data_IF_427676724979
#
_entry.id   IF_427676724979
#
_cell.length_a   1.000
_cell.length_b   1.000
_cell.length_c   1.000
_cell.angle_alpha   90.00
_cell.angle_beta   90.00
_cell.angle_gamma   90.00
#
_symmetry.space_group_name_H-M   'P 1'
#
loop_
_entity.id
_entity.type
_entity.pdbx_description
1 polymer ?
#
# COMPACT_ATOMS: atom_id res chain seq x y z
N UNK A 1 -4.45 -40.89 -17.00
CA UNK A 1 -4.18 -41.15 -16.07
C UNK A 1 -4.71 -40.95 -14.55
N UNK A 2 -4.71 -42.12 -13.59
CA UNK A 2 -5.59 -41.87 -12.70
C UNK A 2 -5.66 -40.72 -12.18
N UNK A 3 -6.97 -40.19 -11.60
CA UNK A 3 -6.86 -38.97 -10.85
C UNK A 3 -5.54 -39.32 -9.48
N UNK A 4 -5.13 -38.34 -9.29
CA UNK A 4 -3.80 -38.17 -8.23
C UNK A 4 -4.70 -37.62 -6.94
N UNK A 5 -3.82 -38.59 -5.94
CA UNK A 5 -5.05 -38.44 -4.02
C UNK A 5 -4.05 -36.98 -3.94
N UNK A 6 -4.81 -36.55 -2.99
CA UNK A 6 -4.10 -35.43 -2.19
C UNK A 6 -2.91 -35.60 -1.50
N UNK A 7 -1.97 -35.56 -1.59
CA UNK A 7 -0.54 -35.21 -1.20
C UNK A 7 -0.84 -35.41 0.71
N UNK A 8 -1.93 -34.74 1.25
CA UNK A 8 -1.84 -33.96 2.65
C UNK A 8 -2.84 -35.30 2.79
N UNK A 9 -3.07 -35.77 2.84
CA UNK A 9 -4.35 -36.84 3.45
C UNK A 9 -4.38 -38.32 2.85
N UNK A 10 -3.94 -38.07 1.76
CA UNK A 10 -3.73 -39.54 0.89
C UNK A 10 -5.07 -40.01 0.70
N UNK A 11 -6.20 -39.61 1.20
CA UNK A 11 -7.65 -40.70 1.41
C UNK A 11 -8.10 -40.21 -0.53
N UNK A 12 -8.33 -38.76 -0.32
CA UNK A 12 -9.50 -37.85 -1.13
C UNK A 12 -8.76 -37.33 -2.46
N UNK A 13 -9.39 -37.53 -3.80
CA UNK A 13 -8.93 -37.06 -5.17
C UNK A 13 -8.43 -35.58 -4.48
N UNK A 14 -7.02 -35.54 -5.46
CA UNK A 14 -6.65 -34.04 -5.36
C UNK A 14 -7.48 -33.26 -6.42
N UNK A 15 -7.66 -31.86 -5.77
CA UNK A 15 -9.09 -31.09 -7.03
C UNK A 15 -7.77 -29.72 -7.06
N UNK A 16 -6.90 -29.41 -5.85
CA UNK A 16 -6.44 -27.89 -6.40
C UNK A 16 -4.79 -28.36 -6.68
N UNK A 17 -4.14 -27.64 -7.58
CA UNK A 17 -2.88 -27.20 -7.59
C UNK A 17 -2.48 -25.89 -7.39
N UNK A 18 -1.78 -26.13 -6.23
CA UNK A 18 -1.02 -25.16 -5.00
C UNK A 18 -0.32 -24.10 -5.90
N UNK A 19 -0.83 -23.22 -5.64
CA UNK A 19 -0.20 -21.96 -6.54
C UNK A 19 1.24 -21.80 -5.76
N UNK A 20 1.49 -21.88 -4.68
CA UNK A 20 2.91 -21.41 -4.11
C UNK A 20 4.20 -22.45 -4.69
N UNK A 21 3.51 -23.74 -4.36
CA UNK A 21 4.46 -25.01 -4.98
C UNK A 21 4.19 -26.13 -5.44
N UNK A 22 3.19 -26.06 -6.02
CA UNK A 22 2.65 -26.85 -7.07
C UNK A 22 1.88 -28.25 -6.69
N UNK A 23 1.92 -28.58 -5.35
CA UNK A 23 1.33 -29.62 -4.17
C UNK A 23 -0.40 -29.98 -4.89
N UNK A 24 -0.25 -31.40 -4.75
CA UNK A 24 -1.85 -31.36 -5.47
C UNK A 24 -2.30 -32.04 -4.38
N UNK A 25 -3.54 -31.21 -3.96
CA UNK A 25 -4.21 -31.51 -2.77
C UNK A 25 -5.99 -31.30 -3.08
N UNK A 26 -6.63 -31.88 -1.75
CA UNK A 26 -8.27 -31.90 -1.64
C UNK A 26 -8.34 -30.61 -1.34
N UNK A 27 -9.65 -29.99 -1.28
CA UNK A 27 -10.25 -28.51 -1.14
C UNK A 27 -10.52 -28.53 0.60
N UNK A 28 -10.67 -29.67 1.15
CA UNK A 28 -10.94 -29.32 2.77
C UNK A 28 -9.40 -29.66 3.08
N UNK A 29 -8.20 -29.77 2.73
CA UNK A 29 -6.62 -29.92 3.36
C UNK A 29 -6.04 -28.90 2.89
N UNK A 30 -6.75 -27.66 1.59
CA UNK A 30 -6.58 -26.50 1.16
C UNK A 30 -6.87 -25.87 2.26
N UNK A 31 -8.32 -25.21 2.30
CA UNK A 31 -8.43 -24.64 3.53
C UNK A 31 -8.26 -24.35 4.93
N UNK A 32 -7.90 -25.86 5.79
CA UNK A 32 -7.65 -26.30 6.64
C UNK A 32 -5.87 -24.91 6.71
N UNK A 33 -5.12 -25.79 5.44
CA UNK A 33 -3.83 -25.44 5.63
C UNK A 33 -3.88 -23.76 5.18
N UNK A 34 -4.41 -23.44 4.31
CA UNK A 34 -4.29 -21.85 4.37
C UNK A 34 -4.71 -20.99 5.59
N UNK A 35 -5.90 -21.35 6.37
CA UNK A 35 -5.84 -21.14 7.28
C UNK A 35 -5.34 -21.03 8.77
N UNK A 36 -4.49 -22.15 8.44
CA UNK A 36 -3.52 -22.35 9.68
C UNK A 36 -2.23 -21.44 9.05
N UNK A 37 -1.98 -21.26 8.03
CA UNK A 37 -0.51 -20.56 7.50
C UNK A 37 -1.45 -18.95 7.71
N UNK A 38 -2.49 -18.44 8.05
CA UNK A 38 -2.73 -17.22 8.41
C UNK A 38 -2.77 -17.33 9.50
N UNK A 39 -2.65 -18.26 10.49
CA UNK A 39 -2.73 -18.58 12.10
C UNK A 39 -1.46 -18.17 12.20
N UNK A 40 -0.51 -19.03 11.58
CA UNK A 40 0.67 -18.64 11.55
C UNK A 40 1.29 -17.07 11.45
N UNK A 41 1.16 -16.86 10.86
CA UNK A 41 1.83 -15.30 10.33
C UNK A 41 0.66 -13.96 11.69
N UNK A 42 -0.36 -14.79 12.42
CA UNK A 42 -1.05 -13.64 12.90
C UNK A 42 -0.70 -13.92 13.87
N UNK A 43 0.11 -15.22 14.72
CA UNK A 43 0.57 -15.29 15.89
C UNK A 43 1.66 -14.95 16.01
N UNK A 44 2.79 -15.53 14.89
CA UNK A 44 4.48 -15.11 14.61
C UNK A 44 4.81 -13.54 14.84
N UNK A 45 3.56 -12.93 14.25
CA UNK A 45 3.77 -11.30 14.39
C UNK A 45 2.93 -10.65 15.48
N UNK A 46 2.56 -11.48 17.17
CA UNK A 46 1.82 -11.22 17.42
C UNK A 46 0.68 -9.75 17.04
N UNK A 47 -0.14 -9.91 16.47
CA UNK A 47 -1.20 -8.93 15.69
C UNK A 47 -2.24 -8.67 16.61
N UNK A 48 -2.70 -9.72 17.62
CA UNK A 48 -4.14 -9.45 18.59
C UNK A 48 -3.64 -9.96 19.69
N UNK A 49 -4.46 -9.01 20.66
CA UNK A 49 -4.47 -9.37 22.03
C UNK A 49 -5.54 -10.26 22.39
N UNK A 50 -5.57 -10.92 23.13
CA UNK A 50 -7.12 -11.54 23.18
C UNK A 50 -8.17 -10.68 24.41
N UNK A 51 -9.20 -10.76 23.67
CA UNK A 51 -10.27 -9.83 23.77
C UNK A 51 -9.92 -8.55 23.34
N UNK A 52 -8.99 -8.57 22.20
CA UNK A 52 -9.16 -7.09 21.44
C UNK A 52 -10.33 -6.94 20.52
N UNK A 53 -10.90 -5.62 20.22
CA UNK A 53 -11.77 -5.39 19.41
C UNK A 53 -11.19 -4.56 17.97
N UNK A 54 -11.64 -5.29 16.70
CA UNK A 54 -10.99 -5.26 15.58
C UNK A 54 -11.76 -5.41 14.76
N UNK A 55 -11.28 -4.27 14.03
CA UNK A 55 -12.41 -3.68 12.66
C UNK A 55 -11.77 -4.22 11.60
N UNK A 56 -12.35 -4.83 10.57
CA UNK A 56 -12.32 -5.66 9.43
C UNK A 56 -12.29 -4.46 8.36
N UNK A 57 -11.49 -4.19 7.52
CA UNK A 57 -11.94 -3.38 6.36
C UNK A 57 -12.30 -3.94 4.96
N UNK A 58 -13.60 -4.20 4.82
CA UNK A 58 -14.70 -4.56 4.16
C UNK A 58 -14.79 -3.48 2.81
N UNK A 59 -14.13 -4.18 1.70
CA UNK A 59 -14.34 -3.52 0.66
C UNK A 59 -15.58 -4.20 -0.31
N UNK A 60 -16.10 -5.15 0.50
CA UNK A 60 -16.88 -6.27 -0.76
C UNK A 60 -16.11 -6.95 -1.75
N UNK A 61 -15.03 -7.00 -2.12
CA UNK A 61 -14.16 -7.52 -2.93
C UNK A 61 -13.59 -8.77 -2.08
N UNK A 62 -12.94 -9.82 -2.79
CA UNK A 62 -12.75 -11.50 -2.54
C UNK A 62 -11.93 -11.00 -1.33
N UNK A 63 -10.80 -10.51 -1.23
CA UNK A 63 -10.02 -9.87 0.06
C UNK A 63 -10.34 -9.78 0.80
N UNK A 64 -11.18 -8.90 1.10
CA UNK A 64 -11.48 -8.78 2.72
C UNK A 64 -12.82 -9.18 3.21
N UNK A 65 -13.35 -10.05 1.97
CA UNK A 65 -14.62 -10.92 2.64
C UNK A 65 -13.81 -11.79 2.81
N UNK A 66 -12.67 -12.75 2.04
CA UNK A 66 -11.73 -13.67 2.82
C UNK A 66 -11.58 -13.68 3.92
N UNK A 67 -10.90 -12.62 4.12
CA UNK A 67 -10.23 -12.50 5.80
C UNK A 67 -11.30 -12.07 6.55
N UNK A 68 -12.14 -11.59 6.59
CA UNK A 68 -13.54 -11.85 7.54
C UNK A 68 -13.82 -13.20 7.66
N UNK A 69 -13.82 -13.78 6.84
CA UNK A 69 -14.33 -15.49 7.13
C UNK A 69 -12.92 -16.11 7.94
N UNK A 70 -11.84 -16.10 7.23
CA UNK A 70 -11.08 -17.10 8.12
C UNK A 70 -10.44 -15.87 9.36
N UNK A 71 -10.59 -14.77 9.12
CA UNK A 71 -10.49 -14.55 10.87
C UNK A 71 -11.83 -15.01 11.66
N UNK A 72 -12.92 -14.99 10.95
CA UNK A 72 -14.07 -15.44 12.24
C UNK A 72 -13.80 -16.94 12.47
N UNK A 73 -13.30 -17.85 11.66
CA UNK A 73 -13.27 -19.09 11.28
C UNK A 73 -11.91 -19.62 12.80
N UNK A 74 -10.87 -18.42 12.38
CA UNK A 74 -9.62 -18.48 13.53
C UNK A 74 -10.23 -17.93 14.81
N UNK A 75 -10.62 -17.08 14.92
CA UNK A 75 -11.14 -16.51 16.13
C UNK A 75 -12.15 -17.78 17.07
N UNK A 76 -12.60 -18.33 16.21
CA UNK A 76 -13.60 -19.64 17.08
C UNK A 76 -12.21 -20.85 17.44
N UNK A 77 -11.68 -21.18 16.43
CA UNK A 77 -11.09 -22.20 16.92
C UNK A 77 -9.70 -21.85 17.58
N UNK A 78 -9.04 -20.85 17.92
CA UNK A 78 -8.14 -20.48 18.64
C UNK A 78 -8.30 -19.85 19.94
N UNK A 79 -9.64 -20.09 20.12
CA UNK A 79 -10.41 -18.99 21.07
C UNK A 79 -9.78 -17.49 21.49
N UNK A 80 -9.04 -16.70 20.16
CA UNK A 80 -8.67 -15.70 20.49
C UNK A 80 -9.42 -14.68 21.02
N UNK A 81 -10.80 -15.00 21.24
CA UNK A 81 -12.15 -14.15 22.02
C UNK A 81 -12.15 -12.37 21.20
N UNK A 82 -11.39 -12.64 19.82
CA UNK A 82 -11.50 -10.69 19.22
C UNK A 82 -13.07 -10.35 19.27
N UNK A 83 -13.58 -9.27 19.57
CA UNK A 83 -14.75 -8.92 18.97
C UNK A 83 -14.61 -8.15 17.48
N UNK A 84 -14.73 -8.46 16.83
CA UNK A 84 -14.73 -8.51 15.36
C UNK A 84 -15.88 -7.78 14.50
N UNK A 85 -15.56 -6.27 14.46
CA UNK A 85 -16.65 -5.45 13.42
C UNK A 85 -15.72 -5.11 11.94
N UNK A 86 -17.52 -5.16 11.15
CA UNK A 86 -16.97 -4.70 9.95
C UNK A 86 -16.72 -3.63 9.45
N UNK A 87 -16.00 -2.70 8.97
CA UNK A 87 -15.63 -1.10 9.11
C UNK A 87 -15.95 -0.95 6.97
N UNK A 88 -16.53 -0.66 6.76
CA UNK A 88 -17.05 -0.25 4.74
C UNK A 88 -17.13 0.91 4.94
N UNK A 89 -15.98 1.41 3.69
CA UNK A 89 -16.30 3.25 3.52
C UNK A 89 -16.88 3.05 2.34
N UNK A 90 -18.11 3.90 2.01
CA UNK A 90 -18.71 4.36 0.70
C UNK A 90 -18.02 5.66 0.27
N UNK A 91 -17.58 5.33 -0.95
CA UNK A 91 -16.45 6.68 -1.89
C UNK A 91 -17.59 7.72 -2.75
N UNK A 92 -19.35 7.04 -3.01
CA UNK A 92 -20.15 7.68 -3.47
C UNK A 92 -19.36 7.60 -4.84
N UNK A 93 -19.85 6.33 -5.40
CA UNK A 93 -19.22 6.33 -7.04
C UNK A 93 -20.50 5.31 -7.34
N UNK A 94 -21.29 6.14 -8.29
CA UNK A 94 -22.44 5.31 -8.70
C UNK A 94 -22.41 4.29 -9.78
N UNK A 95 -23.11 3.24 -10.01
CA UNK A 95 -23.32 2.06 -10.98
C UNK A 95 -21.77 1.21 -10.73
N UNK A 96 -20.76 1.61 -9.45
CA UNK A 96 -19.88 0.32 -9.14
C UNK A 96 -20.23 0.00 -7.17
N UNK A 97 -20.27 1.48 -6.67
CA UNK A 97 -20.28 0.90 -5.21
C UNK A 97 -21.51 0.25 -4.28
N UNK A 98 -22.94 0.07 -4.96
CA UNK A 98 -23.95 0.36 -4.52
C UNK A 98 -24.09 -1.22 -4.33
N UNK A 99 -23.59 -2.08 -5.97
CA UNK A 99 -23.52 -3.37 -6.11
C UNK A 99 -22.59 -4.31 -4.53
N UNK A 100 -21.26 -3.01 -4.65
CA UNK A 100 -20.55 -3.80 -3.78
C UNK A 100 -20.83 -3.66 -1.85
N UNK A 101 -21.59 -2.52 -1.60
CA UNK A 101 -22.16 -2.64 -0.42
C UNK A 101 -23.12 -3.64 -0.27
N UNK A 102 -23.96 -3.50 -0.94
CA UNK A 102 -24.93 -5.31 -0.87
C UNK A 102 -23.90 -6.52 -0.60
N UNK A 103 -23.05 -6.72 -1.40
CA UNK A 103 -22.01 -7.64 -1.05
C UNK A 103 -21.64 -7.97 0.51
N UNK A 104 -21.17 -6.32 0.83
CA UNK A 104 -20.96 -6.31 2.53
C UNK A 104 -22.01 -6.52 3.10
N UNK A 105 -22.98 -6.15 3.12
CA UNK A 105 -24.11 -6.43 3.61
C UNK A 105 -24.91 -8.08 3.94
N UNK A 106 -24.96 -8.67 2.70
CA UNK A 106 -24.82 -10.23 2.81
C UNK A 106 -23.65 -10.88 3.54
N UNK A 107 -22.45 -10.10 3.28
CA UNK A 107 -21.92 -10.80 3.90
C UNK A 107 -21.47 -10.58 5.90
N UNK A 108 -21.92 -9.42 6.09
CA UNK A 108 -22.36 -9.45 7.37
C UNK A 108 -23.31 -10.02 7.79
N UNK A 109 -24.26 -10.50 7.31
CA UNK A 109 -25.57 -11.34 7.51
C UNK A 109 -25.10 -12.57 7.64
N UNK A 110 -24.31 -12.85 7.00
CA UNK A 110 -23.74 -14.45 6.51
C UNK A 110 -22.86 -14.59 7.80
N UNK A 111 -22.06 -13.93 7.99
CA UNK A 111 -20.78 -14.07 9.20
C UNK A 111 -21.53 -13.96 10.74
N UNK A 112 -22.60 -12.65 10.50
CA UNK A 112 -22.69 -12.51 11.76
C UNK A 112 -21.93 -11.48 12.24
N UNK A 113 -21.53 -10.67 12.07
CA UNK A 113 -20.50 -9.54 12.37
C UNK A 113 -21.21 -8.19 12.07
N UNK A 114 -20.77 -7.01 13.14
CA UNK A 114 -21.43 -6.21 13.21
C UNK A 114 -21.08 -5.44 11.73
N UNK A 115 -21.79 -4.39 11.82
CA UNK A 115 -20.88 -4.08 10.23
C UNK A 115 -21.29 -2.56 10.39
N UNK A 116 -20.11 -1.19 10.17
CA UNK A 116 -20.80 0.26 10.35
C UNK A 116 -19.84 0.97 8.57
N UNK A 117 -20.99 1.34 7.69
CA UNK A 117 -20.70 2.00 6.76
C UNK A 117 -20.64 3.46 7.06
N UNK A 118 -19.32 4.28 6.37
CA UNK A 118 -19.11 5.64 6.64
C UNK A 118 -18.56 5.81 5.03
N UNK A 119 -19.26 7.08 5.10
CA UNK A 119 -19.21 7.95 3.33
C UNK A 119 -18.24 9.07 3.23
N UNK A 120 -17.58 9.27 2.26
CA UNK A 120 -17.03 10.21 2.04
C UNK A 120 -18.10 11.65 2.20
N UNK A 121 -19.18 11.98 1.37
CA UNK A 121 -20.08 12.56 1.79
C UNK A 121 -20.24 12.80 2.96
N UNK A 122 -20.31 12.23 4.20
CA UNK A 122 -20.63 12.36 5.19
C UNK A 122 -19.65 13.24 6.19
N UNK A 123 -18.29 12.57 5.67
CA UNK A 123 -16.70 12.78 6.09
C UNK A 123 -16.11 14.37 5.67
N UNK A 124 -16.44 14.69 4.25
CA UNK A 124 -16.02 15.31 3.57
C UNK A 124 -16.75 16.26 2.89
N UNK A 125 -17.98 16.30 2.57
CA UNK A 125 -18.83 16.69 2.17
C UNK A 125 -18.58 16.64 0.31
N UNK A 126 -18.07 15.38 0.10
CA UNK A 126 -17.24 15.29 -1.61
C UNK A 126 -17.97 13.69 -1.53
N UNK A 127 -18.35 12.90 -2.86
CA UNK A 127 -18.24 12.30 -3.19
C UNK A 127 -17.42 11.99 -4.23
N UNK A 128 -17.05 10.92 -4.46
CA UNK A 128 -15.95 10.65 -5.22
C UNK A 128 -16.40 10.82 -7.28
N UNK A 129 -17.29 10.41 -7.63
CA UNK A 129 -17.98 11.23 -8.71
C UNK A 129 -18.04 12.95 -8.48
N UNK A 130 -18.04 13.86 -7.57
CA UNK A 130 -17.79 15.05 -7.44
C UNK A 130 -16.65 15.51 -7.68
N UNK A 131 -15.51 14.91 -6.80
CA UNK A 131 -14.21 15.30 -7.44
C UNK A 131 -13.57 14.73 -8.55
N UNK A 132 -13.79 13.50 -9.07
CA UNK A 132 -13.75 13.59 -10.64
C UNK A 132 -13.94 14.49 -11.19
N UNK A 133 -15.41 14.78 -11.05
CA UNK A 133 -16.11 16.10 -12.20
C UNK A 133 -15.62 17.15 -11.96
N UNK A 134 -14.52 17.82 -10.57
CA UNK A 134 -13.57 18.59 -10.57
C UNK A 134 -12.28 18.78 -11.15
N UNK A 135 -11.72 16.96 -10.59
CA UNK A 135 -10.34 17.65 -10.90
C UNK A 135 -9.62 16.69 -12.43
N UNK A 136 -11.12 15.61 -12.74
CA UNK A 136 -10.64 15.03 -14.45
C UNK A 136 -10.32 13.21 -13.58
N UNK A 137 -10.13 12.92 -14.49
CA UNK A 137 -9.77 11.03 -14.14
C UNK A 137 -8.16 10.85 -13.70
N UNK A 138 -7.52 12.50 -14.64
CA UNK A 138 -6.21 12.20 -14.06
C UNK A 138 -6.16 12.41 -12.84
N UNK A 139 -5.46 11.59 -11.97
CA UNK A 139 -5.33 11.73 -10.19
C UNK A 139 -6.22 11.31 -9.35
N UNK A 140 -7.42 11.05 -9.95
CA UNK A 140 -8.50 11.10 -8.79
C UNK A 140 -8.46 10.04 -7.49
N UNK A 141 -7.45 8.52 -8.04
CA UNK A 141 -7.11 7.68 -7.46
C UNK A 141 -5.73 7.91 -6.42
N UNK A 142 -5.31 9.24 -6.39
CA UNK A 142 -4.76 9.83 -5.57
C UNK A 142 -5.36 10.55 -4.31
N UNK A 143 -6.46 11.28 -4.53
CA UNK A 143 -7.59 11.48 -3.68
C UNK A 143 -8.68 10.12 -2.79
N UNK A 144 -8.58 9.60 -3.58
CA UNK A 144 -9.89 8.58 -3.46
C UNK A 144 -8.50 7.55 -2.36
N UNK A 145 -7.57 7.09 -2.77
CA UNK A 145 -6.46 6.76 -1.69
C UNK A 145 -6.26 7.82 -0.18
N UNK A 146 -5.84 8.69 -0.38
CA UNK A 146 -5.70 9.65 0.97
C UNK A 146 -7.21 9.90 1.69
N UNK A 147 -8.21 10.17 0.90
CA UNK A 147 -9.99 9.90 1.57
C UNK A 147 -9.85 8.73 2.28
N UNK A 148 -9.76 7.50 1.53
CA UNK A 148 -10.17 6.24 2.04
C UNK A 148 -9.15 6.05 3.72
N UNK A 149 -7.88 6.02 3.42
CA UNK A 149 -7.08 5.64 4.56
C UNK A 149 -7.60 6.45 5.82
N UNK A 150 -8.18 7.85 5.78
CA UNK A 150 -8.51 8.60 6.71
C UNK A 150 -9.95 8.34 7.33
N UNK A 151 -10.81 8.16 6.14
CA UNK A 151 -12.19 7.52 6.57
C UNK A 151 -12.08 6.43 7.50
N UNK A 152 -11.40 5.25 7.12
CA UNK A 152 -10.66 3.88 8.05
C UNK A 152 -10.26 4.47 9.20
N UNK A 153 -10.10 5.09 9.51
CA UNK A 153 -9.47 5.81 11.41
C UNK A 153 -10.29 6.50 11.74
N UNK A 154 -11.21 7.12 10.99
CA UNK A 154 -12.26 8.13 11.59
C UNK A 154 -13.62 6.87 11.89
N UNK A 155 -13.94 6.26 10.71
CA UNK A 155 -14.64 5.28 11.37
C UNK A 155 -14.16 3.97 11.98
N UNK A 156 -13.11 3.90 12.69
CA UNK A 156 -12.36 2.93 13.78
C UNK A 156 -12.72 3.72 15.08
N UNK A 157 -12.33 4.97 15.14
CA UNK A 157 -12.67 6.12 16.07
C UNK A 157 -13.94 6.33 16.18
N UNK A 158 -14.88 6.02 15.78
CA UNK A 158 -16.21 6.22 15.61
C UNK A 158 -16.17 5.15 16.39
N UNK A 159 -16.09 3.84 15.94
CA UNK A 159 -16.45 2.46 16.68
C UNK A 159 -15.69 2.25 17.67
N UNK A 160 -14.83 2.58 18.46
CA UNK A 160 -14.00 3.04 19.40
C UNK A 160 -12.95 1.68 19.33
N UNK A 161 -12.50 2.10 18.22
CA UNK A 161 -11.40 0.07 17.76
C UNK A 161 -10.36 0.69 17.69
N UNK A 162 -9.04 0.45 18.28
CA UNK A 162 -7.57 0.60 18.26
C UNK A 162 -7.00 -0.09 16.94
N UNK A 163 -7.69 -0.77 16.42
CA UNK A 163 -7.11 -1.97 15.14
C UNK A 163 -7.95 -2.19 14.34
N UNK A 164 -7.21 -1.87 12.96
CA UNK A 164 -7.87 -1.95 11.63
C UNK A 164 -6.88 -3.21 10.91
N UNK A 165 -7.83 -4.02 10.65
CA UNK A 165 -7.28 -5.26 9.35
C UNK A 165 -7.70 -4.86 8.40
N UNK A 166 -6.84 -4.92 6.94
CA UNK A 166 -6.90 -4.84 5.80
C UNK A 166 -6.46 -6.25 5.20
N UNK A 167 -6.92 -6.37 3.78
CA UNK A 167 -7.32 -7.89 2.98
C UNK A 167 -6.13 -7.71 1.82
N UNK A 168 -5.06 -7.01 2.19
CA UNK A 168 -3.72 -6.97 1.45
C UNK A 168 -2.94 -8.05 1.48
N UNK A 169 -2.79 -8.41 0.10
CA UNK A 169 -2.13 -9.97 -0.14
C UNK A 169 -0.98 -9.84 -0.57
N UNK A 170 -0.07 -11.17 -0.80
CA UNK A 170 1.20 -10.99 -0.93
C UNK A 170 1.62 -10.29 -2.23
N UNK A 171 0.79 -10.47 -3.38
CA UNK A 171 0.52 -9.75 -4.82
C UNK A 171 0.64 -8.12 -4.51
N UNK A 172 -0.38 -7.54 -3.74
CA UNK A 172 -0.89 -6.25 -3.53
C UNK A 172 1.07 -5.50 -2.89
N UNK A 173 1.44 -6.24 -1.93
CA UNK A 173 2.63 -5.96 -1.16
C UNK A 173 3.94 -5.94 -2.37
N UNK A 174 4.65 -7.31 -3.18
CA UNK A 174 5.11 -7.05 -4.10
C UNK A 174 5.05 -6.11 -5.35
N UNK A 175 3.66 -5.89 -5.76
CA UNK A 175 3.26 -4.59 -6.58
C UNK A 175 3.70 -3.29 -5.95
N UNK A 176 3.50 -2.97 -4.20
CA UNK A 176 4.03 -2.15 -3.93
C UNK A 176 5.64 -1.58 -3.75
N UNK A 177 6.52 -2.82 -3.64
CA UNK A 177 7.37 -2.91 -3.53
C UNK A 177 8.40 -2.33 -4.55
N UNK A 178 7.88 -3.42 -5.48
CA UNK A 178 8.22 -2.97 -7.29
C UNK A 178 8.06 -1.23 -7.58
N UNK A 179 6.46 -1.19 -7.09
CA UNK A 179 6.25 0.29 -7.77
C UNK A 179 7.63 1.33 -6.43
N UNK A 180 7.46 1.57 -5.88
CA UNK A 180 8.36 1.98 -4.48
C UNK A 180 10.00 2.23 -5.27
N UNK A 181 10.60 0.46 -5.74
CA UNK A 181 11.61 0.86 -5.58
C UNK A 181 12.13 1.68 -7.37
N UNK A 182 10.96 1.41 -8.25
CA UNK A 182 11.33 2.26 -9.50
C UNK A 182 10.70 3.16 -9.04
N UNK A 183 10.64 4.06 -8.48
CA UNK A 183 10.04 5.07 -8.26
C UNK A 183 11.39 6.03 -7.28
N UNK A 184 12.26 5.25 -6.49
CA UNK A 184 13.21 5.50 -6.33
C UNK A 184 12.83 6.20 -4.93
N UNK A 185 11.88 5.66 -4.43
CA UNK A 185 11.17 6.05 -2.95
C UNK A 185 11.37 5.42 -1.70
N UNK A 186 12.22 4.80 -1.37
CA UNK A 186 13.11 3.54 -0.20
C UNK A 186 12.58 4.02 1.24
N UNK A 187 12.33 5.33 1.24
CA UNK A 187 12.10 5.26 2.93
C UNK A 187 10.44 5.18 2.59
N UNK A 188 9.62 5.09 1.92
CA UNK A 188 8.22 4.59 1.57
C UNK A 188 7.96 2.82 1.65
N UNK A 189 9.30 2.53 1.04
CA UNK A 189 9.74 0.96 1.05
C UNK A 189 9.45 0.47 2.45
N UNK A 190 9.96 0.82 3.72
CA UNK A 190 10.09 -0.02 4.76
C UNK A 190 8.25 -0.02 5.24
N UNK A 191 7.90 0.52 5.70
CA UNK A 191 6.17 0.79 5.96
C UNK A 191 5.53 -0.15 4.92
N UNK A 192 5.67 0.17 3.86
CA UNK A 192 4.68 -1.12 3.25
C UNK A 192 4.99 -2.31 3.65
N UNK A 193 6.59 -2.86 3.57
CA UNK A 193 6.80 -4.11 3.75
C UNK A 193 6.75 -4.39 5.22
N UNK A 194 6.19 -3.24 6.13
CA UNK A 194 5.95 -3.70 7.35
C UNK A 194 4.07 -4.65 7.68
N UNK A 195 4.18 -5.95 8.50
CA UNK A 195 2.48 -6.24 9.04
C UNK A 195 1.93 -5.79 9.80
N UNK A 196 2.70 -4.95 10.41
CA UNK A 196 1.56 -3.57 11.82
C UNK A 196 2.17 -2.42 10.95
N UNK A 197 1.17 -1.64 10.84
CA UNK A 197 1.69 0.24 10.98
C UNK A 197 0.80 0.54 11.69
N UNK A 198 1.49 1.65 12.81
CA UNK A 198 0.52 2.19 13.58
C UNK A 198 0.32 3.78 12.99
N UNK A 199 -0.55 4.54 12.65
CA UNK A 199 -0.92 5.87 12.38
C UNK A 199 -1.34 6.56 13.94
N UNK A 200 -0.45 7.46 14.67
CA UNK A 200 -0.74 8.11 15.72
C UNK A 200 -1.81 8.81 14.53
N UNK A 201 -2.77 9.14 15.76
CA UNK A 201 -3.99 10.25 14.96
C UNK A 201 -5.08 10.67 16.18
N UNK A 202 -4.44 12.08 16.33
CA UNK A 202 -4.83 12.96 17.45
C UNK A 202 -6.08 13.37 17.65
N UNK A 203 -6.90 13.11 18.22
CA UNK A 203 -7.94 14.02 18.71
C UNK A 203 -7.72 14.60 20.37
N UNK A 204 -8.16 15.48 20.92
CA UNK A 204 -8.06 15.70 21.77
C UNK A 204 -9.06 15.80 23.04
N UNK A 205 -8.81 15.31 24.18
CA UNK A 205 -9.77 16.00 24.82
C UNK A 205 -8.92 16.29 26.15
N UNK A 206 -9.52 17.35 27.17
CA UNK A 206 -8.81 18.39 28.10
C UNK A 206 -8.48 17.71 28.80
N UNK A 207 -7.12 18.29 29.45
CA UNK A 207 -7.15 18.25 31.09
C UNK A 207 -8.01 18.59 32.25
N UNK A 208 -8.80 17.96 32.29
CA UNK A 208 -9.94 18.55 33.64
C UNK A 208 -9.53 17.27 35.01
N UNK A 209 -8.90 17.08 36.30
CA UNK A 209 -8.90 16.53 37.12
C UNK A 209 -10.76 16.84 37.87
N UNK A 210 -11.44 15.71 37.81
CA UNK A 210 -12.53 15.74 38.70
C UNK A 210 -14.14 14.84 38.31
N UNK A 211 -13.46 14.02 39.49
CA UNK A 211 -14.58 13.08 39.71
C UNK A 211 -15.46 12.25 38.58
N UNK A 212 -16.01 11.36 38.62
CA UNK A 212 -17.63 10.43 38.47
C UNK A 212 -18.19 10.58 37.25
N UNK A 213 -18.53 9.22 36.65
CA UNK A 213 -19.56 8.49 36.44
C UNK A 213 -19.80 7.84 35.62
N UNK A 214 -20.63 6.68 35.41
CA UNK A 214 -20.77 5.59 34.50
C UNK A 214 -21.74 6.11 33.15
N UNK A 215 -21.29 5.03 32.36
CA UNK A 215 -22.47 5.01 31.09
C UNK A 215 -21.61 6.00 30.19
N UNK A 216 -20.87 5.40 28.42
CA UNK A 216 -20.62 6.09 27.45
C UNK A 216 -19.09 6.51 27.64
N UNK A 217 -18.36 6.01 27.71
CA UNK A 217 -16.58 6.27 27.14
C UNK A 217 -16.89 6.36 25.92
N UNK A 218 -16.98 7.57 24.72
CA UNK A 218 -16.24 8.13 24.09
C UNK A 218 -14.44 7.43 24.21
N UNK A 219 -14.38 6.27 23.73
CA UNK A 219 -12.87 6.12 23.31
C UNK A 219 -12.17 6.88 21.99
N UNK A 220 -11.56 7.56 22.76
CA UNK A 220 -10.73 8.72 21.67
C UNK A 220 -9.46 7.74 21.55
N UNK A 221 -9.14 6.87 20.46
CA UNK A 221 -8.47 6.23 19.97
C UNK A 221 -7.64 6.95 19.33
N UNK A 222 -6.45 7.46 19.85
CA UNK A 222 -5.41 8.14 19.40
C UNK A 222 -4.27 7.80 18.57
N UNK A 223 -4.54 6.10 18.10
CA UNK A 223 -3.43 5.23 17.39
C UNK A 223 -3.66 4.43 17.06
N UNK A 224 -4.46 4.47 16.03
CA UNK A 224 -5.07 3.16 15.45
C UNK A 224 -3.65 2.11 14.20
N UNK A 225 -3.79 1.19 15.30
CA UNK A 225 -2.98 -0.46 14.89
C UNK A 225 -3.74 -0.18 13.33
N UNK A 226 -2.82 -0.68 12.11
CA UNK A 226 -2.46 -1.25 10.80
C UNK A 226 -2.03 -2.72 11.08
N UNK A 227 -3.16 -4.09 10.36
CA UNK A 227 -1.88 -5.07 10.00
C UNK A 227 -3.14 -5.69 8.41
N UNK A 228 -1.87 -6.62 8.59
CA UNK A 228 -2.01 -7.14 7.20
C UNK A 228 -1.78 -8.76 7.65
N UNK A 229 -3.19 -9.11 7.88
CA UNK A 229 -2.89 -10.81 8.13
C UNK A 229 -2.66 -11.80 6.96
N UNK A 230 -3.24 -11.31 5.43
CA UNK A 230 -2.83 -12.21 4.59
C UNK A 230 -1.49 -11.85 3.91
N UNK A 231 -0.40 -10.80 4.06
CA UNK A 231 0.66 -10.48 3.87
C UNK A 231 1.12 -11.66 2.68
N UNK A 232 1.24 -12.94 3.68
CA UNK A 232 1.75 -14.01 2.79
C UNK A 232 1.08 -15.15 1.48
N UNK A 233 -0.40 -14.73 1.62
CA UNK A 233 -1.10 -15.30 1.07
C UNK A 233 -1.29 -14.84 -0.85
N UNK A 234 -1.21 -16.14 -0.89
CA UNK A 234 -0.97 -15.24 -2.69
C UNK A 234 -2.57 -14.94 -3.02
N UNK A 235 -2.69 -14.02 -4.06
CA UNK A 235 -4.02 -13.54 -4.71
C UNK A 235 -4.79 -14.46 -5.55
N UNK A 236 -3.81 -15.56 -6.08
CA UNK A 236 -4.84 -17.30 -6.31
C UNK A 236 -5.11 -17.86 -5.26
N UNK A 237 -4.63 -18.14 -3.97
CA UNK A 237 -4.75 -18.78 -3.18
C UNK A 237 -6.13 -18.15 -2.53
N UNK A 238 -6.62 -16.80 -2.19
CA UNK A 238 -7.69 -16.27 -1.76
C UNK A 238 -8.52 -16.21 -2.77
N UNK A 239 -8.20 -16.40 -4.23
CA UNK A 239 -9.72 -16.84 -5.38
C UNK A 239 -10.07 -18.42 -4.91
N UNK A 240 -8.91 -19.26 -4.59
CA UNK A 240 -9.76 -20.60 -4.81
C UNK A 240 -10.32 -20.95 -3.19
N UNK A 241 -9.75 -20.04 -1.74
CA UNK A 241 -10.64 -20.59 -0.78
C UNK A 241 -12.00 -19.58 -0.95
N UNK A 242 -11.57 -18.31 -1.81
CA UNK A 242 -13.49 -17.44 -1.72
C UNK A 242 -14.45 -18.70 -2.53
N UNK A 243 -13.94 -19.16 -3.53
CA UNK A 243 -14.34 -20.64 -4.20
C UNK A 243 -14.90 -21.85 -4.00
N UNK A 244 -13.94 -21.89 -3.10
CA UNK A 244 -14.64 -23.65 -1.90
C UNK A 244 -15.21 -23.35 -0.41
N UNK A 245 -15.19 -22.37 -0.54
CA UNK A 245 -15.64 -21.55 0.39
C UNK A 245 -17.32 -21.30 0.31
N UNK A 246 -17.28 -21.06 -1.40
CA UNK A 246 -18.51 -20.26 -1.65
C UNK A 246 -18.58 -18.96 -1.11
N UNK A 247 -18.14 -18.26 -0.94
CA UNK A 247 -18.35 -16.82 -0.59
C UNK A 247 -18.71 -15.69 -1.54
N UNK A 248 -19.46 -15.12 -1.23
CA UNK A 248 -19.92 -14.30 -1.69
C UNK A 248 -19.53 -12.55 -1.73
N UNK A 249 -18.88 -12.46 -3.27
CA UNK A 249 -17.61 -11.41 -3.09
C UNK A 249 -18.41 -10.51 -4.27
N UNK A 250 -18.04 -9.47 -5.00
CA UNK A 250 -18.11 -8.47 -5.74
C UNK A 250 -16.75 -8.54 -6.60
N UNK A 251 -16.77 -8.65 -8.01
CA UNK A 251 -15.35 -8.76 -9.17
C UNK A 251 -15.34 -7.48 -9.97
N UNK A 252 -15.79 -6.20 -9.64
CA UNK A 252 -15.66 -5.72 -11.12
C UNK A 252 -14.63 -4.85 -10.51
N UNK A 253 -13.65 -4.15 -11.78
CA UNK A 253 -12.64 -2.97 -11.21
C UNK A 253 -13.35 -1.63 -11.20
N UNK A 254 -13.04 -0.69 -10.41
CA UNK A 254 -13.46 0.69 -10.65
C UNK A 254 -13.00 0.96 -11.89
N UNK A 255 -14.54 2.26 -12.38
CA UNK A 255 -14.54 2.36 -13.35
C UNK A 255 -13.33 3.78 -13.71
N UNK A 256 -13.10 4.09 -12.36
CA UNK A 256 -11.39 5.39 -12.30
C UNK A 256 -10.30 4.58 -12.27
N UNK A 257 -10.68 3.59 -11.64
CA UNK A 257 -9.13 3.34 -11.75
C UNK A 257 -7.90 2.56 -13.16
N UNK A 258 -8.18 2.36 -14.26
CA UNK A 258 -7.66 1.73 -15.37
C UNK A 258 -6.39 2.74 -15.88
N UNK A 259 -6.32 3.83 -15.78
CA UNK A 259 -5.05 5.19 -16.13
C UNK A 259 -3.92 4.54 -15.17
N UNK A 260 -3.99 3.89 -13.88
CA UNK A 260 -2.93 3.25 -12.56
C UNK A 260 -1.88 3.02 -13.15
N UNK A 261 -1.13 3.69 -12.81
CA UNK A 261 0.51 2.69 -12.57
C UNK A 261 0.40 1.22 -12.45
N UNK A 262 -0.19 1.30 -10.88
CA UNK A 262 -0.51 -0.29 -10.61
C UNK A 262 -0.28 -0.95 -11.59
N UNK A 263 -1.25 -0.87 -12.82
CA UNK A 263 -1.50 -1.56 -13.78
C UNK A 263 0.14 -2.01 -14.38
N UNK A 264 0.96 -1.63 -14.69
CA UNK A 264 2.53 -1.88 -14.71
C UNK A 264 3.05 -2.80 -14.38
N UNK A 265 3.00 -2.49 -13.05
CA UNK A 265 3.75 -3.37 -12.00
C UNK A 265 3.10 -4.63 -11.83
N UNK A 266 1.76 -4.80 -12.12
CA UNK A 266 0.76 -6.02 -11.84
C UNK A 266 1.34 -6.76 -12.95
N UNK A 267 1.30 -6.37 -13.75
CA UNK A 267 1.88 -6.90 -15.01
C UNK A 267 3.17 -7.67 -15.32
N UNK A 268 3.90 -7.08 -14.46
CA UNK A 268 4.82 -7.63 -14.17
C UNK A 268 5.35 -8.98 -13.38
N UNK A 269 4.88 -8.41 -12.05
CA UNK A 269 4.44 -9.44 -11.10
C UNK A 269 3.81 -10.77 -11.54
N UNK A 270 2.69 -10.63 -12.55
CA UNK A 270 2.34 -11.57 -13.00
C UNK A 270 2.93 -12.50 -13.46
N UNK A 271 3.73 -11.89 -14.83
CA UNK A 271 4.87 -12.57 -15.55
C UNK A 271 5.91 -13.39 -14.89
N UNK A 272 6.51 -12.61 -13.60
CA UNK A 272 7.16 -13.24 -13.18
C UNK A 272 6.69 -14.61 -12.23
N UNK A 273 5.90 -14.57 -11.76
CA UNK A 273 4.52 -15.92 -11.24
C UNK A 273 4.30 -16.71 -12.11
N UNK A 274 4.20 -16.61 -13.45
CA UNK A 274 4.49 -17.71 -14.78
C UNK A 274 5.65 -18.35 -14.59
N UNK A 275 6.68 -18.01 -14.72
CA UNK A 275 7.93 -18.54 -14.48
C UNK A 275 8.28 -19.15 -13.17
N UNK A 276 8.33 -18.56 -12.23
CA UNK A 276 8.39 -19.02 -10.50
C UNK A 276 7.63 -18.32 -9.85
N UNK A 277 6.33 -19.37 -9.36
CA UNK A 277 5.60 -18.75 -8.34
C UNK A 277 5.90 -18.41 -7.10
N UNK A 278 6.98 -18.97 -6.55
CA UNK A 278 7.88 -17.96 -5.62
C UNK A 278 8.67 -16.81 -5.47
N UNK A 279 8.02 -16.03 -6.90
CA UNK A 279 9.00 -14.93 -7.48
C UNK A 279 8.30 -13.17 -6.41
N UNK A 280 6.82 -13.66 -5.71
CA UNK A 280 6.00 -12.53 -5.01
C UNK A 280 6.07 -12.99 -3.81
N UNK A 281 6.50 -13.64 -3.06
CA UNK A 281 7.15 -13.68 -1.87
C UNK A 281 9.06 -13.70 -1.70
N UNK A 282 9.40 -13.95 -2.59
CA UNK A 282 11.34 -13.10 -2.96
C UNK A 282 10.80 -11.75 -2.29
N UNK A 283 9.98 -11.09 -4.00
CA UNK A 283 10.26 -9.58 -4.21
C UNK A 283 8.88 -8.90 -2.32
N UNK A 284 8.55 -9.81 -2.25
CA UNK A 284 8.29 -9.31 -0.36
C UNK A 284 9.30 -9.33 0.66
N UNK A 285 10.50 -10.15 0.73
CA UNK A 285 11.29 -10.73 1.34
C UNK A 285 12.06 -9.54 1.02
N UNK A 286 12.57 -9.43 -0.67
CA UNK A 286 13.70 -8.68 -0.67
C UNK A 286 13.53 -7.59 0.11
N UNK A 287 12.15 -6.79 -0.58
CA UNK A 287 11.79 -5.79 0.09
C UNK A 287 12.05 -5.86 1.55
N UNK A 288 11.49 -6.54 2.59
CA UNK A 288 11.60 -6.35 3.78
C UNK A 288 13.29 -6.35 4.44
N UNK A 289 13.92 -7.16 3.34
CA UNK A 289 15.32 -7.21 3.62
C UNK A 289 15.53 -5.54 3.32
N UNK A 290 15.56 -5.03 2.43
CA UNK A 290 16.03 -3.92 1.67
C UNK A 290 15.36 -2.56 2.66
N UNK A 291 14.42 -2.94 3.52
CA UNK A 291 13.91 -1.54 4.51
C UNK A 291 14.43 -1.97 5.36
N UNK A 292 15.37 -2.86 5.91
CA UNK A 292 16.34 -2.77 7.56
C UNK A 292 17.27 -1.72 6.72
N UNK A 293 17.65 -1.71 5.50
CA UNK A 293 18.71 -0.78 5.09
C UNK A 293 18.60 0.41 4.84
N UNK A 294 17.77 0.50 4.86
CA UNK A 294 16.90 2.22 4.64
C UNK A 294 17.32 3.22 5.83
N UNK A 295 18.32 4.13 5.81
CA UNK A 295 19.00 5.23 7.24
C UNK A 295 17.81 5.37 7.06
N UNK A 296 16.77 6.13 8.26
CA UNK A 296 15.75 6.71 8.92
C UNK A 296 14.50 5.45 9.23
N UNK A 297 14.91 3.95 8.41
CA UNK A 297 13.93 2.99 9.34
C UNK A 297 14.68 2.59 10.72
N UNK A 298 15.49 2.81 10.67
CA UNK A 298 16.28 2.00 12.45
C UNK A 298 17.37 3.48 12.90
N UNK A 299 16.82 4.18 13.36
CA UNK A 299 17.97 4.73 14.06
C UNK A 299 17.70 4.60 15.52
N UNK A 300 18.21 3.40 15.73
CA UNK A 300 18.93 3.15 16.73
C UNK A 300 19.66 1.91 16.65
N UNK A 301 20.97 2.02 16.94
CA UNK A 301 22.08 1.37 16.45
C UNK A 301 22.46 0.14 16.82
N UNK A 302 23.32 -0.57 16.36
CA UNK A 302 24.13 -1.50 17.02
C UNK A 302 24.66 -1.73 17.95
N UNK A 303 23.94 -2.40 19.13
CA UNK A 303 24.91 -3.18 20.22
C UNK A 303 24.09 -4.47 20.59
N UNK A 304 24.53 -5.80 20.32
CA UNK A 304 24.16 -6.68 21.05
C UNK A 304 23.64 -6.68 22.47
N UNK A 305 22.76 -7.85 22.43
CA UNK A 305 21.91 -8.35 23.64
C UNK A 305 21.08 -7.89 25.06
N UNK A 306 19.72 -8.28 24.70
CA UNK A 306 19.10 -8.06 25.73
C UNK A 306 17.70 -7.63 25.42
N UNK A 307 16.34 -8.16 26.04
CA UNK A 307 15.12 -7.75 26.54
C UNK A 307 14.55 -6.67 26.30
N UNK A 308 13.14 -6.69 26.09
CA UNK A 308 12.18 -5.90 26.07
C UNK A 308 12.51 -4.41 26.25
N UNK A 309 11.52 -3.74 25.31
CA UNK A 309 10.73 -2.44 25.42
C UNK A 309 9.88 -1.71 24.38
N UNK A 310 8.49 -2.01 24.32
CA UNK A 310 7.87 -1.57 23.11
C UNK A 310 8.05 0.05 22.61
N UNK A 311 8.85 0.12 21.40
CA UNK A 311 8.66 1.80 20.83
C UNK A 311 8.08 2.14 20.19
N UNK A 312 7.02 3.14 19.39
CA UNK A 312 6.09 3.10 18.86
C UNK A 312 7.38 3.84 17.43
N UNK A 313 6.85 3.22 16.20
CA UNK A 313 7.51 3.69 14.92
C UNK A 313 6.96 4.85 14.71
N UNK A 314 7.53 6.10 14.97
CA UNK A 314 6.97 7.62 14.63
C UNK A 314 7.00 7.69 12.80
N UNK A 315 6.19 7.99 12.39
CA UNK A 315 6.41 8.51 10.97
C UNK A 315 5.24 7.88 10.11
N UNK A 316 3.53 8.56 10.29
CA UNK A 316 2.68 8.24 9.10
C UNK A 316 3.15 9.65 8.45
N UNK A 317 3.32 9.63 6.54
CA UNK A 317 2.99 10.02 6.17
C UNK A 317 3.32 9.04 4.34
N UNK A 318 2.42 9.19 3.64
CA UNK A 318 2.21 8.75 2.11
C UNK A 318 2.26 7.09 2.09
N UNK A 319 1.14 6.49 2.16
CA UNK A 319 0.59 5.61 1.84
C UNK A 319 -0.25 5.97 0.42
N UNK A 320 0.11 6.26 -0.50
CA UNK A 320 -1.01 6.44 -1.33
C UNK A 320 0.05 6.44 -3.40
N UNK A 321 -0.74 5.19 -3.71
CA UNK A 321 0.31 4.59 -4.78
C UNK A 321 -0.61 6.16 -5.71
N UNK A 322 0.46 6.97 -6.30
CA UNK A 322 0.69 8.26 -7.05
C UNK A 322 0.27 9.23 -6.87
N UNK A 323 1.82 10.36 -6.53
CA UNK A 323 1.73 11.64 -5.89
C UNK A 323 2.53 12.32 -6.27
N UNK A 324 3.14 12.81 -6.94
CA UNK A 324 4.07 13.78 -7.50
C UNK A 324 3.77 15.08 -6.40
N UNK A 325 4.99 16.19 -5.74
CA UNK A 325 5.09 16.96 -5.58
C UNK A 325 4.97 17.91 -3.92
N UNK A 326 6.52 17.95 -3.53
CA UNK A 326 6.43 19.27 -3.70
C UNK A 326 7.89 19.50 -3.39
N UNK A 327 8.82 19.53 -4.41
CA UNK A 327 9.84 20.15 -4.64
C UNK A 327 9.92 21.54 -5.57
N UNK A 328 10.39 22.72 -5.49
CA UNK A 328 10.70 23.78 -6.76
C UNK A 328 11.83 23.06 -7.29
N UNK A 329 11.87 22.28 -8.32
CA UNK A 329 13.23 21.94 -9.09
C UNK A 329 12.27 22.29 -10.64
N UNK A 330 12.45 22.99 -11.45
CA UNK A 330 12.50 23.00 -12.99
C UNK A 330 13.51 21.79 -13.04
N UNK A 331 12.15 20.23 -13.22
CA UNK A 331 13.11 19.60 -14.56
C UNK A 331 12.05 19.04 -15.06
N UNK A 332 12.43 18.31 -16.61
CA UNK A 332 11.65 18.88 -17.52
C UNK A 332 10.55 16.88 -17.62
N UNK A 333 9.38 17.57 -16.88
CA UNK A 333 8.06 16.56 -16.97
C UNK A 333 7.53 16.25 -18.05
N UNK A 334 7.91 15.63 -19.24
CA UNK A 334 7.29 15.16 -20.53
C UNK A 334 7.84 14.11 -20.66
N UNK A 335 9.30 13.62 -20.32
CA UNK A 335 9.82 12.67 -20.74
C UNK A 335 8.90 10.97 -20.89
N UNK A 336 9.01 10.66 -19.53
CA UNK A 336 8.51 9.46 -19.02
C UNK A 336 6.75 9.38 -19.34
N UNK A 337 5.96 10.37 -19.39
CA UNK A 337 5.02 10.28 -19.80
C UNK A 337 4.88 10.24 -21.33
N UNK A 338 5.95 10.57 -22.49
CA UNK A 338 6.27 10.52 -23.98
C UNK A 338 6.85 8.85 -23.95
N UNK A 339 7.41 8.30 -22.84
CA UNK A 339 8.09 6.97 -23.45
C UNK A 339 6.43 6.05 -22.96
N UNK A 340 5.86 6.64 -21.92
CA UNK A 340 4.61 5.46 -21.75
C UNK A 340 3.90 5.72 -23.15
N UNK A 341 3.02 6.73 -23.71
CA UNK A 341 2.86 6.60 -25.02
C UNK A 341 3.54 6.12 -26.26
N UNK A 342 4.80 6.00 -26.43
CA UNK A 342 5.39 5.15 -26.91
C UNK A 342 5.30 4.26 -26.87
N UNK A 343 5.66 3.23 -25.85
CA UNK A 343 5.11 1.77 -25.60
C UNK A 343 3.37 1.29 -26.00
N UNK A 344 2.87 2.20 -25.48
CA UNK A 344 1.33 1.77 -25.86
C UNK A 344 1.22 1.99 -27.32
N UNK A 345 1.79 2.56 -27.98
CA UNK A 345 1.89 2.95 -29.76
C UNK A 345 2.59 1.61 -30.25
N UNK A 346 3.51 1.39 -29.42
CA UNK A 346 4.61 0.36 -29.85
C UNK A 346 3.87 -1.22 -29.86
N UNK A 347 3.06 -1.33 -28.28
CA UNK A 347 1.95 -2.46 -27.91
C UNK A 347 0.58 -2.81 -29.22
N UNK A 348 0.06 -1.33 -29.56
CA UNK A 348 -1.17 -1.33 -30.46
C UNK A 348 -0.65 -1.62 -31.69
N UNK A 349 1.05 -0.94 -32.33
CA UNK A 349 1.36 -1.76 -33.43
C UNK A 349 1.79 -2.92 -33.80
N UNK A 350 2.55 -3.84 -32.81
CA UNK A 350 2.31 -5.13 -32.26
C UNK A 350 1.48 -5.97 -32.89
N UNK A 351 -0.32 -5.65 -31.95
CA UNK A 351 -1.29 -5.99 -32.31
C UNK A 351 -2.05 -5.39 -33.55
N UNK A 352 -1.83 -5.03 -34.49
CA UNK A 352 -1.71 -4.86 -35.32
C UNK A 352 -1.75 -4.77 -36.92
N UNK A 353 -0.09 -5.53 -36.46
CA UNK A 353 1.01 -6.28 -37.44
C UNK A 353 1.17 -5.56 -38.62
N UNK A 354 1.49 -4.21 -38.46
CA UNK A 354 2.78 -3.51 -39.10
C UNK A 354 3.71 -3.43 -38.28
N UNK A 355 4.70 -3.97 -38.89
CA UNK A 355 6.44 -4.20 -38.81
C UNK A 355 7.22 -3.46 -39.66
N UNK A 356 7.73 -2.60 -40.22
CA UNK A 356 8.50 -2.15 -41.42
C UNK A 356 9.63 -3.09 -41.04
N UNK A 357 10.30 -4.35 -41.06
CA UNK A 357 11.43 -5.07 -41.28
C UNK A 357 12.93 -3.82 -42.19
N UNK A 358 13.57 -3.71 -41.36
CA UNK A 358 15.02 -3.00 -41.65
C UNK A 358 15.66 -3.96 -42.30
N UNK A 359 15.52 -4.39 -43.53
CA UNK A 359 16.71 -5.27 -43.79
C UNK A 359 17.75 -4.73 -44.33
N UNK A 360 18.84 -4.67 -43.82
CA UNK A 360 20.12 -3.89 -44.09
C UNK A 360 20.93 -5.14 -45.13
N UNK A 361 20.60 -4.44 -46.53
CA UNK A 361 21.41 -5.29 -47.78
C UNK A 361 22.61 -3.82 -47.98
N UNK A 362 23.84 -4.53 -47.75
CA UNK A 362 25.18 -3.80 -48.64
C UNK A 362 26.27 -4.29 -48.15
N UNK A 363 26.71 -5.86 -49.03
CA UNK A 363 27.90 -5.97 -48.91
C UNK A 363 28.76 -5.93 -50.19
N UNK A 364 30.34 -5.35 -49.03
CA UNK A 364 30.99 -5.50 -50.51
C UNK A 364 32.69 -5.97 -49.97
N UNK A 365 33.23 -7.23 -50.28
CA UNK A 365 34.61 -7.76 -50.02
C UNK A 365 35.79 -7.19 -49.55
N UNK A 366 36.58 -7.37 -48.96
CA UNK A 366 37.68 -8.37 -48.83
C UNK A 366 38.24 -8.87 -47.71
N UNK A 367 38.89 -9.89 -47.34
CA UNK A 367 40.18 -10.42 -47.01
C UNK A 367 41.23 -9.70 -46.63
N UNK A 368 42.17 -9.34 -46.11
CA UNK A 368 43.46 -10.17 -45.33
C UNK A 368 44.12 -9.86 -43.85
N UNK A 369 44.60 -11.09 -43.27
CA UNK A 369 45.67 -11.21 -42.30
C UNK A 369 46.09 -10.55 -41.08
N UNK A 370 45.87 -11.40 -40.12
CA UNK A 370 46.44 -10.31 -38.63
C UNK A 370 48.48 -10.41 -38.88
N UNK A 371 48.69 -10.06 -37.52
CA UNK A 371 48.53 -9.62 -36.08
C UNK A 371 49.16 -8.58 -35.53
N UNK A 372 49.54 -7.72 -34.61
CA UNK A 372 49.94 -7.49 -33.90
C UNK A 372 50.72 -5.84 -33.59
N UNK A 373 50.36 -4.96 -32.28
CA UNK A 373 51.49 -3.98 -31.83
C UNK A 373 50.97 -2.82 -31.74
N UNK A 374 51.05 -2.05 -30.79
CA UNK A 374 51.47 -1.31 -30.07
C UNK A 374 52.50 -0.59 -30.73
N UNK A 375 53.04 0.72 -30.74
CA UNK A 375 53.16 1.80 -29.47
C UNK A 375 53.03 3.24 -29.98
N UNK A 376 52.62 3.72 -28.80
CA UNK A 376 53.30 5.39 -28.61
C UNK A 376 53.63 6.04 -30.00
N UNK A 377 54.10 7.33 -29.60
CA UNK A 377 54.13 8.56 -28.33
C UNK A 377 54.19 10.07 -29.10
N UNK A 378 53.99 11.30 -27.91
CA UNK A 378 54.99 12.77 -27.56
C UNK A 378 53.77 13.43 -27.91
N UNK A 379 53.47 14.37 -26.86
CA UNK A 379 54.94 15.20 -26.30
C UNK A 379 54.24 15.61 -24.41
N UNK A 380 54.30 15.99 -23.45
CA UNK A 380 55.55 16.62 -22.75
C UNK A 380 55.50 18.13 -22.92
N UNK A 381 55.66 18.53 -21.66
CA UNK A 381 56.15 18.59 -20.82
C UNK A 381 55.53 19.54 -19.26
N UNK A 382 55.90 18.84 -17.80
CA UNK A 382 56.10 18.84 -16.87
C UNK A 382 57.31 20.35 -16.55
N UNK A 383 57.72 20.72 -15.67
CA UNK A 383 57.50 19.88 -13.73
C UNK A 383 57.55 21.04 -12.79
N UNK A 384 57.63 19.84 -11.41
CA UNK A 384 58.40 20.10 -10.43
C UNK A 384 59.02 21.36 -9.79
N UNK A 385 58.58 21.58 -8.45
CA UNK A 385 58.96 21.07 -7.26
C UNK A 385 58.39 21.68 -6.00
N UNK A 386 58.62 20.80 -4.91
CA UNK A 386 58.01 21.28 -3.50
C UNK A 386 59.24 22.20 -2.50
N UNK A 387 58.79 22.57 -1.45
CA UNK A 387 59.53 22.51 -0.03
C UNK A 387 58.76 22.99 1.02
N UNK A 388 58.17 22.11 2.42
CA UNK A 388 58.52 22.65 3.40
C UNK A 388 57.65 23.25 4.49
N UNK A 389 56.81 22.34 5.29
CA UNK A 389 56.62 22.46 7.26
C UNK A 389 55.67 23.53 7.80
N UNK A 390 55.07 23.31 7.81
CA UNK A 390 53.99 23.86 9.47
C UNK A 390 53.40 24.86 8.92
N UNK A 391 51.93 25.21 9.53
CA UNK A 391 51.49 25.00 11.19
C UNK A 391 50.21 25.47 11.26
N UNK A 392 49.40 25.26 11.93
CA UNK A 392 47.74 25.25 12.86
C UNK A 392 46.58 25.88 11.89
N UNK A 393 45.02 25.48 11.86
CA UNK A 393 44.62 26.12 11.74
C UNK A 393 43.28 25.69 11.58
N UNK A 394 42.63 24.33 11.93
CA UNK A 394 41.22 23.46 11.70
C UNK A 394 40.22 24.57 11.76
N UNK A 395 39.49 24.94 10.83
CA UNK A 395 38.31 26.11 10.82
C UNK A 395 37.32 24.23 9.77
N UNK A 396 36.17 23.53 10.92
CA UNK A 396 35.53 22.60 10.37
C UNK A 396 34.65 23.06 9.87
N UNK A 397 34.65 22.62 8.22
CA UNK A 397 33.26 22.61 7.37
C UNK A 397 32.11 22.24 8.15
N UNK A 398 30.95 22.86 8.75
CA UNK A 398 29.84 22.44 9.13
C UNK A 398 29.06 21.24 7.93
N UNK A 399 28.90 20.12 7.82
CA UNK A 399 27.99 19.06 7.34
C UNK A 399 27.06 19.09 7.91
N UNK A 400 26.31 19.66 7.14
CA UNK A 400 24.48 20.18 7.27
C UNK A 400 24.03 18.37 7.74
N UNK A 401 23.69 18.08 8.75
CA UNK A 401 22.49 17.21 8.51
C UNK A 401 21.48 17.37 7.97
N UNK A 402 20.66 16.41 7.31
CA UNK A 402 19.46 16.16 7.23
C UNK A 402 18.84 16.80 8.27
N UNK A 403 17.82 18.03 7.82
CA UNK A 403 16.93 18.47 8.63
C UNK A 403 15.84 17.32 8.87
N UNK A 404 15.95 17.19 10.35
CA UNK A 404 14.88 15.82 11.14
C UNK A 404 13.63 16.52 10.75
N UNK A 405 12.78 16.27 9.88
CA UNK A 405 11.39 16.57 9.97
C UNK A 405 10.55 16.19 11.62
N UNK A 406 10.07 17.32 12.25
CA UNK A 406 9.50 17.22 13.37
C UNK A 406 7.94 16.95 12.79
N UNK A 407 7.71 15.75 13.13
CA UNK A 407 6.04 15.60 12.94
C UNK A 407 5.37 16.48 13.81
N UNK A 408 4.16 17.10 13.27
CA UNK A 408 3.11 17.73 13.88
C UNK A 408 1.84 17.63 13.60
N UNK A 409 0.93 17.99 14.20
CA UNK A 409 -0.77 18.11 13.78
C UNK A 409 -1.15 18.98 12.66
N UNK A 410 -1.63 18.44 11.78
CA UNK A 410 -2.49 19.64 10.94
C UNK A 410 -3.20 20.42 11.51
N UNK A 411 -2.78 21.60 11.35
CA UNK A 411 -3.54 22.85 11.60
C UNK A 411 -5.14 23.04 11.44
N UNK A 412 -5.29 22.00 10.84
CA UNK A 412 -7.31 22.40 10.13
C UNK A 412 -7.65 20.92 10.71
N UNK A 413 -7.26 20.06 11.02
CA UNK A 413 -7.80 18.30 10.93
C UNK A 413 -7.56 17.72 12.63
N UNK A 414 -6.42 18.52 12.76
CA UNK A 414 -5.65 17.76 14.41
C UNK A 414 -5.09 16.46 13.76
N UNK A 415 -5.28 15.98 12.64
CA UNK A 415 -4.80 14.80 11.80
C UNK A 415 -3.44 14.79 11.69
N UNK A 416 -2.27 13.75 11.92
CA UNK A 416 -0.79 13.43 12.12
C UNK A 416 -0.28 14.01 10.59
N UNK A 417 0.70 15.23 10.45
CA UNK A 417 1.32 15.74 9.28
C UNK A 417 3.16 15.71 9.70
N UNK A 418 3.63 15.80 8.61
CA UNK A 418 5.01 16.01 8.86
C UNK A 418 5.00 17.94 8.31
N UNK A 419 4.03 18.61 7.80
CA UNK A 419 3.72 19.38 7.39
C UNK A 419 2.49 20.51 8.11
N UNK A 420 2.22 21.48 7.94
CA UNK A 420 1.45 22.34 8.96
C UNK A 420 0.24 21.87 8.34
N UNK A 421 -0.27 21.68 7.31
CA UNK A 421 -1.42 20.98 7.16
C UNK A 421 -1.38 19.88 5.87
N UNK A 422 -2.44 19.07 6.66
CA UNK A 422 -1.76 17.42 5.91
C UNK A 422 -2.48 17.36 4.56
N UNK A 423 -2.05 16.47 3.57
CA UNK A 423 -1.92 16.07 2.30
C UNK A 423 -4.05 16.17 1.86
N UNK A 424 -4.62 15.49 2.93
CA UNK A 424 -6.05 15.81 2.53
C UNK A 424 -6.44 16.93 2.68
N UNK A 425 -6.29 17.69 3.93
CA UNK A 425 -6.74 19.18 4.06
C UNK A 425 -6.57 20.18 2.73
N UNK A 426 -5.16 19.52 2.39
CA UNK A 426 -4.62 20.47 0.76
C UNK A 426 -5.68 20.14 -0.14
N UNK A 427 -5.74 18.94 -0.38
CA UNK A 427 -6.59 18.45 -1.19
C UNK A 427 -7.93 18.82 -1.49
N UNK A 428 -8.62 18.91 0.04
CA UNK A 428 -10.27 19.18 0.44
C UNK A 428 -9.98 21.07 0.27
N UNK A 429 -8.81 21.46 0.26
CA UNK A 429 -8.75 23.01 -0.06
C UNK A 429 -9.07 23.68 -1.45
N UNK A 430 -8.18 22.94 -2.24
CA UNK A 430 -8.04 22.94 -3.53
C UNK A 430 -9.29 22.24 -4.26
N UNK A 431 -10.21 21.33 -3.84
CA UNK A 431 -11.28 21.19 -4.42
C UNK A 431 -12.48 22.21 -3.97
N UNK A 432 -12.32 23.12 -2.80
CA UNK A 432 -13.50 23.81 -2.39
C UNK A 432 -13.41 25.48 -2.54
N UNK A 433 -11.77 25.53 -2.74
CA UNK A 433 -11.59 26.68 -4.42
C UNK A 433 -12.64 26.78 -5.33
N UNK A 434 -13.03 25.82 -6.05
CA UNK A 434 -13.17 25.52 -7.40
C UNK A 434 -14.98 25.96 -7.00
N UNK A 435 -15.57 25.26 -5.75
CA UNK A 435 -17.24 26.02 -5.10
C UNK A 435 -17.43 27.40 -5.39
N UNK A 436 -18.50 27.74 -5.71
CA UNK A 436 -18.72 29.17 -6.01
C UNK A 436 -18.98 29.60 -4.27
N UNK A 437 -18.87 30.46 -3.78
CA UNK A 437 -18.86 30.93 -2.19
C UNK A 437 -20.20 31.64 -2.14
N UNK A 438 -21.61 31.12 -2.31
CA UNK A 438 -22.96 31.45 -2.22
C UNK A 438 -23.19 32.10 -1.17
N UNK A 439 -22.08 32.99 -0.75
CA UNK A 439 -22.73 33.79 1.06
C UNK A 439 -23.17 35.11 0.14
N UNK A 440 -24.63 34.68 -0.52
CA UNK A 440 -25.50 35.95 -0.64
C UNK A 440 -26.03 36.62 1.02
N UNK A 441 -24.97 37.54 1.41
CA UNK A 441 -25.60 38.28 3.03
C UNK A 441 -27.06 39.25 2.65
N UNK A 442 -27.95 38.39 2.55
CA UNK A 442 -29.36 39.34 2.87
C UNK A 442 -29.21 40.28 3.87
N UNK A 443 -28.75 41.50 3.75
CA UNK A 443 -28.50 42.32 4.33
C UNK A 443 -29.95 42.40 4.87
N UNK A 444 -30.62 42.52 5.97
CA UNK A 444 -31.78 42.95 6.52
C UNK A 444 -31.84 44.24 6.71
N UNK A 445 -32.17 45.16 5.82
CA UNK A 445 -32.29 46.69 6.06
C UNK A 445 -33.06 47.09 7.53
N UNK A 446 -32.58 47.99 7.83
CA UNK A 446 -32.67 48.72 8.77
C UNK A 446 -34.23 48.97 8.94
N UNK A 447 -35.55 48.44 9.44
CA UNK A 447 -36.55 49.32 10.15
C UNK A 447 -36.76 50.05 11.38
#
# INVERSE_FOLDING_TARGET
MPPSTCQICSVARAQILRPKNHAKICAPCFIKLFEDEVAETVEASELFQPGERVAIGASGGKDSTVLASVLKTLNERHAWNLDLVLLSIDEGIQGYRDHSLEAVKRNSAELGLPLKIVSYQELYGWSMDQVVAQVGKKGNCTYCGVFRRQALDRGAAMLGVGHVVTGHNADDVAETVLMNLLRGDLPRLSRATSIVTSTPSATMSDQSHGKRDEENKAVTFTNIKRSKPLMFAYEKEIVLYAHHKKLDYFSTECIYSPEAFRGSARTLIKSLERIRPESILDVVRSGKDMAKLVPNANNSNGKVCGADQDLAAKGAEDEVAGGCGTANGKSSGGEMAAMEQKLRRDEFAEEQGTETEITGSGVVARKDDAPIQNPSKKMASNPLQSDQVKDSGRGTGRQSLPMRQKLGQCERCGYLSSQAICKACVLLEGLNKARPRTDIELTEAAG
#
